data_IF_423186946467
#
_entry.id   IF_423186946467
#
_cell.length_a   1.000
_cell.length_b   1.000
_cell.length_c   1.000
_cell.angle_alpha   90.00
_cell.angle_beta   90.00
_cell.angle_gamma   90.00
#
_symmetry.space_group_name_H-M   'P 1'
#
loop_
_entity.id
_entity.type
_entity.pdbx_description
1 polymer ?
#
# COMPACT_ATOMS: atom_id res chain seq x y z
N UNK A 1 7.26 15.04 -13.55
CA UNK A 1 6.81 13.95 -13.68
C UNK A 1 6.10 13.61 -12.16
N UNK A 2 4.57 13.25 -12.02
CA UNK A 2 4.21 13.19 -10.07
C UNK A 2 4.58 11.67 -10.16
N UNK A 3 4.72 11.52 -8.63
CA UNK A 3 4.88 10.64 -8.71
C UNK A 3 3.38 9.46 -8.80
N UNK A 4 2.22 10.53 -9.45
CA UNK A 4 1.45 9.24 -9.32
C UNK A 4 1.34 8.99 -10.62
N UNK A 5 1.95 9.39 -11.87
CA UNK A 5 2.05 9.15 -13.41
C UNK A 5 3.50 7.59 -13.37
N UNK A 6 3.91 7.40 -12.75
CA UNK A 6 4.89 6.31 -12.76
C UNK A 6 4.24 5.13 -11.82
N UNK A 7 3.93 4.37 -11.98
CA UNK A 7 3.12 3.23 -10.88
C UNK A 7 4.35 2.38 -10.95
N UNK A 8 5.12 1.93 -11.86
CA UNK A 8 6.13 0.58 -11.58
C UNK A 8 6.54 0.43 -11.14
N UNK A 9 6.93 1.50 -10.24
CA UNK A 9 8.49 1.22 -8.86
C UNK A 9 8.08 -0.45 -8.53
N UNK A 10 8.45 -1.61 -8.80
CA UNK A 10 8.15 -3.00 -8.96
C UNK A 10 8.15 -3.28 -6.99
N UNK A 11 8.57 -2.79 -6.37
CA UNK A 11 8.49 -2.74 -5.01
C UNK A 11 8.07 -1.08 -4.14
N UNK A 12 7.36 -1.99 -3.02
CA UNK A 12 7.03 -0.83 -2.30
C UNK A 12 7.53 -1.37 -0.72
N UNK A 13 8.03 0.13 -0.14
CA UNK A 13 8.93 0.43 1.00
C UNK A 13 7.63 0.47 2.18
N UNK A 14 7.81 -0.09 3.74
CA UNK A 14 6.60 0.15 4.45
C UNK A 14 7.28 1.05 5.59
N UNK A 15 6.89 2.55 5.34
CA UNK A 15 7.09 3.23 6.72
C UNK A 15 6.22 3.50 8.01
N UNK A 16 6.39 3.18 9.10
CA UNK A 16 5.51 3.12 10.39
C UNK A 16 5.20 1.86 10.46
N UNK A 17 3.70 2.40 11.40
CA UNK A 17 3.12 1.12 11.90
C UNK A 17 3.71 -0.25 12.34
N UNK A 18 3.07 -1.16 12.25
CA UNK A 18 3.37 -2.62 12.65
C UNK A 18 3.84 -3.64 11.70
N UNK A 19 4.10 -2.80 10.41
CA UNK A 19 4.69 -3.78 9.21
C UNK A 19 6.13 -2.49 8.66
N UNK A 20 6.56 -1.53 9.69
CA UNK A 20 7.37 -0.78 9.27
C UNK A 20 8.71 -1.64 8.88
N UNK A 21 9.58 -1.41 7.92
CA UNK A 21 10.50 -1.56 7.28
C UNK A 21 10.47 -3.01 6.48
N UNK A 22 9.42 -3.49 6.37
CA UNK A 22 9.23 -4.66 4.96
C UNK A 22 9.05 -4.13 4.00
N UNK A 23 9.23 -4.52 2.72
CA UNK A 23 8.90 -4.45 1.60
C UNK A 23 8.27 -5.91 0.74
N UNK A 24 7.57 -4.87 -0.06
CA UNK A 24 6.73 -6.05 -1.60
C UNK A 24 6.96 -5.35 -2.32
N UNK A 25 6.78 -6.76 -3.39
CA UNK A 25 6.67 -6.26 -4.51
C UNK A 25 4.76 -5.69 -5.26
N UNK A 26 4.80 -4.62 -5.53
CA UNK A 26 3.78 -3.49 -5.40
C UNK A 26 2.31 -4.09 -5.98
N UNK A 27 2.57 -5.74 -6.53
CA UNK A 27 1.30 -6.32 -6.99
C UNK A 27 1.04 -7.17 -5.80
N UNK A 28 2.24 -7.75 -5.31
CA UNK A 28 2.00 -8.54 -3.86
C UNK A 28 1.21 -7.87 -2.92
N UNK A 29 1.25 -6.47 -2.82
CA UNK A 29 1.25 -5.27 -1.95
C UNK A 29 -0.22 -4.94 -1.93
N UNK A 30 -0.88 -4.90 -3.22
CA UNK A 30 -2.19 -4.69 -3.53
C UNK A 30 -3.11 -5.97 -3.49
N UNK A 31 -2.53 -7.00 -3.39
CA UNK A 31 -3.49 -8.76 -3.43
C UNK A 31 -3.40 -8.89 -2.10
N UNK A 32 -2.56 -8.28 -0.95
CA UNK A 32 -2.61 -8.66 0.41
C UNK A 32 -3.56 -7.40 1.07
N UNK A 33 -3.91 -6.18 0.02
CA UNK A 33 -4.51 -4.86 1.29
C UNK A 33 -6.04 -5.51 0.12
N UNK A 34 -5.93 -6.22 -0.67
CA UNK A 34 -7.59 -7.08 -1.60
C UNK A 34 -7.94 -8.14 -0.53
N UNK A 35 -7.35 -8.48 -0.07
CA UNK A 35 -7.57 -10.18 0.64
C UNK A 35 -8.22 -9.81 2.00
N UNK A 36 -7.80 -8.58 2.83
CA UNK A 36 -8.48 -8.07 3.66
C UNK A 36 -9.65 -7.44 4.05
N UNK A 37 -9.70 -7.19 3.04
CA UNK A 37 -11.25 -6.48 2.16
C UNK A 37 -12.26 -7.41 1.86
N UNK A 38 -11.84 -8.45 1.51
CA UNK A 38 -12.83 -9.50 0.84
C UNK A 38 -12.95 -10.48 2.45
N UNK A 39 -12.05 -10.57 3.55
CA UNK A 39 -12.69 -11.31 4.73
C UNK A 39 -12.83 -10.16 5.59
N UNK A 40 -13.56 -8.60 5.17
CA UNK A 40 -14.07 -7.69 5.99
C UNK A 40 -13.24 -7.37 7.82
N UNK A 41 -11.80 -7.33 7.51
CA UNK A 41 -11.51 -7.08 8.67
C UNK A 41 -11.57 -5.70 9.35
N UNK A 42 -11.99 -4.86 10.20
CA UNK A 42 -11.43 -3.69 10.73
C UNK A 42 -10.29 -3.61 10.60
N UNK A 43 -10.13 -1.96 10.47
CA UNK A 43 -8.92 -1.19 9.92
C UNK A 43 -8.14 -1.77 11.26
N UNK A 44 -7.98 -1.27 12.27
CA UNK A 44 -7.71 -1.64 13.31
C UNK A 44 -7.80 -3.61 13.78
N UNK A 45 -7.95 -4.16 13.26
CA UNK A 45 -7.73 -5.44 13.46
C UNK A 45 -6.02 -5.84 13.03
N UNK A 46 -5.60 -6.42 13.65
CA UNK A 46 -3.88 -7.20 12.88
C UNK A 46 -3.60 -7.21 11.46
N UNK A 47 -4.86 -8.13 10.83
CA UNK A 47 -5.00 -8.50 9.80
C UNK A 47 -5.71 -7.02 8.52
N UNK A 48 -6.38 -6.18 8.99
CA UNK A 48 -6.71 -5.39 8.34
C UNK A 48 -5.59 -3.96 7.91
N UNK A 49 -4.82 -3.82 8.60
CA UNK A 49 -3.52 -3.28 8.75
C UNK A 49 -2.95 -2.66 7.34
N UNK A 50 -2.76 -3.61 6.12
CA UNK A 50 -2.33 -3.39 5.23
C UNK A 50 -2.90 -2.11 4.59
N UNK A 51 -4.09 -2.15 4.82
CA UNK A 51 -5.05 -1.18 4.43
C UNK A 51 -4.66 0.07 5.03
N UNK A 52 -4.22 0.15 6.40
CA UNK A 52 -4.14 1.65 6.75
C UNK A 52 -2.95 2.45 6.40
N UNK A 53 -1.67 1.72 5.06
CA UNK A 53 -0.69 2.65 4.37
C UNK A 53 -1.28 3.62 3.28
N UNK A 54 -0.74 4.25 3.49
CA UNK A 54 -1.11 5.55 2.30
C UNK A 54 0.33 5.61 1.17
N UNK A 55 0.35 5.54 -0.04
CA UNK A 55 1.67 6.22 -0.94
C UNK A 55 1.91 7.24 -0.50
N UNK A 56 3.18 7.87 -0.38
CA UNK A 56 3.76 8.97 -0.73
C UNK A 56 4.92 9.51 -1.71
N UNK A 57 5.27 10.27 -1.80
CA UNK A 57 6.17 10.59 -3.02
C UNK A 57 7.92 10.18 -2.52
N UNK A 58 7.89 10.42 -1.26
CA UNK A 58 9.52 9.37 -0.80
C UNK A 58 9.67 7.96 -1.32
N UNK A 59 10.95 8.08 -1.86
CA UNK A 59 11.38 7.00 -2.41
C UNK A 59 12.16 6.04 -1.39
N UNK A 60 12.28 5.36 -1.19
CA UNK A 60 13.40 4.21 0.00
C UNK A 60 14.18 3.46 -1.01
N UNK A 61 15.42 3.02 -0.93
CA UNK A 61 16.51 2.13 -1.42
C UNK A 61 16.70 1.07 -0.27
N UNK A 62 16.37 -0.26 -0.58
CA UNK A 62 16.48 -1.53 -0.27
C UNK A 62 17.79 -1.95 0.68
N UNK A 63 17.84 -1.81 1.97
CA UNK A 63 19.02 -2.64 2.36
C UNK A 63 20.08 -3.58 1.86
N UNK A 64 19.12 -3.91 1.02
CA UNK A 64 19.67 -5.12 0.28
C UNK A 64 20.17 -4.30 -1.03
N UNK A 65 21.33 -3.44 -1.39
CA UNK A 65 22.15 -2.88 -2.48
C UNK A 65 21.49 -3.71 -3.90
N UNK A 66 21.70 -5.02 -3.73
CA UNK A 66 21.68 -6.08 -5.11
C UNK A 66 19.75 -5.75 -5.89
N UNK A 67 19.22 -5.73 -4.10
CA UNK A 67 17.71 -5.53 -5.05
C UNK A 67 17.83 -4.41 -5.31
N UNK A 68 18.02 -3.31 -5.35
CA UNK A 68 17.78 -2.02 -5.78
C UNK A 68 18.37 -1.67 -6.99
N UNK A 69 19.52 -2.12 -6.81
CA UNK A 69 20.31 -2.48 -8.32
C UNK A 69 19.60 -3.11 -9.46
N UNK A 70 18.53 -4.17 -9.30
CA UNK A 70 17.97 -4.83 -10.09
C UNK A 70 16.90 -3.91 -10.46
N UNK A 71 15.67 -3.63 -9.08
CA UNK A 71 14.51 -3.26 -9.29
C UNK A 71 14.31 -1.57 -9.46
N UNK A 72 15.51 -0.94 -8.93
CA UNK A 72 15.28 0.37 -8.22
C UNK A 72 14.99 1.17 -7.14
N UNK A 73 14.65 2.21 -6.59
CA UNK A 73 14.01 2.55 -5.67
C UNK A 73 12.88 2.21 -5.16
N UNK A 74 12.34 2.18 -4.16
CA UNK A 74 10.54 1.38 -3.94
C UNK A 74 10.03 3.06 -3.64
N UNK A 75 8.90 2.95 -3.90
CA UNK A 75 7.81 4.14 -3.32
C UNK A 75 7.32 4.24 -1.62
N UNK A 76 7.74 4.77 -0.90
CA UNK A 76 7.11 4.47 0.33
C UNK A 76 5.52 4.64 0.57
N UNK A 77 5.39 3.79 1.82
CA UNK A 77 3.93 3.78 1.73
C UNK A 77 3.91 3.73 3.31
N UNK A 78 3.20 5.17 3.65
CA UNK A 78 2.92 5.32 5.25
C UNK A 78 2.15 5.39 6.27
N UNK A 79 2.56 4.83 7.35
CA UNK A 79 1.52 4.26 8.41
C UNK A 79 0.72 5.80 8.35
N UNK A 80 -0.48 5.42 8.74
CA UNK A 80 -1.62 6.44 8.85
C UNK A 80 -2.64 5.86 9.96
N UNK A 81 -2.73 5.49 11.08
CA UNK A 81 -3.10 5.31 12.55
C UNK A 81 -5.14 5.08 11.87
N UNK A 82 -5.33 4.28 12.48
CA UNK A 82 -7.57 3.41 11.88
C UNK A 82 -8.23 5.10 12.45
N UNK A 83 -7.59 5.35 13.57
CA UNK A 83 -8.16 6.55 13.85
C UNK A 83 -8.46 7.97 13.07
N UNK A 84 -7.41 8.04 12.16
CA UNK A 84 -7.64 8.89 11.57
C UNK A 84 -7.99 8.52 10.35
N UNK A 85 -8.18 7.40 9.76
CA UNK A 85 -8.79 6.64 8.62
C UNK A 85 -10.44 6.90 8.90
N UNK A 86 -10.86 6.93 10.27
CA UNK A 86 -12.40 6.73 10.71
C UNK A 86 -12.66 8.55 10.68
N UNK A 87 -11.62 9.60 10.93
CA UNK A 87 -12.06 11.03 10.69
C UNK A 87 -11.95 11.31 9.21
N UNK A 88 -11.29 11.06 8.34
CA UNK A 88 -11.65 11.07 6.70
C UNK A 88 -12.25 9.84 6.20
N UNK A 89 -13.12 9.30 6.81
CA UNK A 89 -14.59 8.69 6.63
C UNK A 89 -14.09 7.04 5.91
N UNK A 90 -13.05 6.79 4.75
CA UNK A 90 -12.42 5.76 4.80
C UNK A 90 -11.00 5.47 4.12
N UNK A 91 -10.54 4.38 4.44
CA UNK A 91 -9.28 4.02 4.03
C UNK A 91 -9.35 4.71 2.33
N UNK A 92 -7.50 4.96 1.68
CA UNK A 92 -7.11 4.86 0.54
C UNK A 92 -7.43 4.16 -0.59
N UNK A 93 -7.59 3.85 -1.31
CA UNK A 93 -7.86 2.83 -2.48
C UNK A 93 -6.82 3.21 -3.52
N UNK A 94 -5.82 2.10 -4.15
CA UNK A 94 -4.57 2.44 -5.16
C UNK A 94 -5.55 2.65 -6.27
N UNK A 95 -5.45 3.49 -7.47
CA UNK A 95 -5.99 3.35 -8.73
C UNK A 95 -6.41 1.94 -9.73
N UNK A 96 -5.90 1.09 -9.11
CA UNK A 96 -5.79 -0.45 -9.40
C UNK A 96 -6.96 -1.21 -7.99
N UNK A 97 -6.99 -0.82 -6.88
CA UNK A 97 -7.61 -1.38 -6.17
C UNK A 97 -9.31 -0.67 -6.34
N UNK A 98 -9.50 0.80 -7.17
CA UNK A 98 -10.83 1.85 -7.75
C UNK A 98 -11.08 0.88 -8.73
N UNK A 99 -10.47 0.51 -9.93
CA UNK A 99 -11.04 -0.45 -10.61
C UNK A 99 -11.40 -1.68 -10.81
N UNK A 100 -10.93 -2.40 -9.62
CA UNK A 100 -11.18 -3.45 -9.47
C UNK A 100 -12.57 -3.60 -8.67
N UNK A 101 -12.79 -2.73 -7.31
CA UNK A 101 -14.01 -2.43 -6.90
C UNK A 101 -15.42 -2.24 -7.36
N UNK A 102 -15.10 -0.98 -8.89
CA UNK A 102 -16.34 -0.70 -9.49
C UNK A 102 -16.68 -1.66 -10.21
N UNK A 103 -15.86 -2.75 -10.69
CA UNK A 103 -16.11 -3.68 -11.66
C UNK A 103 -17.31 -4.47 -10.73
N UNK A 104 -16.53 -4.74 -9.25
CA UNK A 104 -17.46 -5.92 -8.92
C UNK A 104 -18.80 -4.76 -8.16
N UNK A 105 -18.76 -3.58 -7.93
CA UNK A 105 -20.06 -3.37 -7.62
C UNK A 105 -21.14 -2.82 -8.90
N UNK A 106 -21.04 -3.26 -9.99
CA UNK A 106 -21.75 -2.97 -11.17
C UNK A 106 -22.09 -4.12 -10.91
N UNK A 107 -21.20 -5.71 -10.93
CA UNK A 107 -22.18 -6.96 -11.49
C UNK A 107 -23.04 -7.52 -10.75
#
# INVERSE_FOLDING_TARGET
MSAYTDPRTPLVALSGGPKRGRWFFYRDWLELRESTRRMRYPLDHPAGVPRCYLPTEELATNPDLAITAKYGAARTWRWIEPAQWGRWGREYLAPEELDDHDRRTAA
#
